data_IF_909035651925
#
_entry.id   IF_909035651925
#
_cell.length_a   1.000
_cell.length_b   1.000
_cell.length_c   1.000
_cell.angle_alpha   90.00
_cell.angle_beta   90.00
_cell.angle_gamma   90.00
#
_symmetry.space_group_name_H-M   'P 1'
#
loop_
_entity.id
_entity.type
_entity.pdbx_description
1 polymer ?
#
# COMPACT_ATOMS: atom_id res chain seq x y z
N UNK A 1 7.01 -4.36 -8.97
CA UNK A 1 5.70 -3.63 -8.47
C UNK A 1 5.78 -2.21 -7.41
N UNK A 2 5.05 -0.99 -7.92
CA UNK A 2 4.99 0.16 -7.32
C UNK A 2 4.36 -0.25 -6.11
N UNK A 3 5.06 0.75 -5.18
CA UNK A 3 4.74 0.48 -3.48
C UNK A 3 4.65 2.06 -3.24
N UNK A 4 3.86 2.57 -2.38
CA UNK A 4 3.45 3.73 -1.97
C UNK A 4 4.55 4.66 -1.56
N UNK A 5 5.40 3.42 -0.76
CA UNK A 5 6.63 3.70 -0.18
C UNK A 5 7.83 3.12 -0.82
N UNK A 6 8.88 3.84 -1.41
CA UNK A 6 9.84 3.16 -2.00
C UNK A 6 11.24 3.40 -1.80
N UNK A 7 11.89 2.94 -1.05
CA UNK A 7 13.07 3.51 -0.76
C UNK A 7 13.52 5.19 -0.16
N UNK A 8 12.74 5.16 0.68
CA UNK A 8 12.68 6.67 1.73
C UNK A 8 14.08 7.45 1.47
N UNK A 9 14.82 6.30 1.65
CA UNK A 9 16.04 7.05 2.19
C UNK A 9 17.14 7.38 0.93
N UNK A 10 17.75 8.17 0.79
CA UNK A 10 18.50 8.12 -0.74
C UNK A 10 19.99 8.77 -0.04
N UNK A 11 20.41 8.12 -1.10
CA UNK A 11 21.95 8.69 -0.88
C UNK A 11 22.71 9.53 -1.54
N UNK A 12 23.52 10.51 -0.52
CA UNK A 12 24.10 11.66 -1.25
C UNK A 12 25.16 11.78 -2.44
N UNK A 13 24.95 10.78 -3.57
CA UNK A 13 25.86 10.70 -4.49
C UNK A 13 27.15 11.76 -4.89
N UNK A 14 26.12 13.18 -4.85
CA UNK A 14 27.07 14.73 -5.35
C UNK A 14 27.91 14.80 -4.04
N UNK A 15 27.85 14.44 -2.70
CA UNK A 15 29.08 14.36 -1.81
C UNK A 15 30.01 13.67 -2.29
N UNK A 16 29.55 12.45 -1.79
CA UNK A 16 30.72 11.00 -2.33
C UNK A 16 31.38 11.62 -3.91
N UNK A 17 30.47 11.63 -4.80
CA UNK A 17 31.51 12.05 -6.35
C UNK A 17 32.15 13.25 -5.82
N UNK A 18 32.11 14.12 -5.07
CA UNK A 18 32.88 15.40 -5.05
C UNK A 18 34.15 15.25 -4.51
N UNK A 19 34.10 14.57 -3.33
CA UNK A 19 34.75 13.80 -2.43
C UNK A 19 35.74 12.80 -2.95
N UNK A 20 35.56 12.34 -3.27
CA UNK A 20 36.05 10.86 -4.40
C UNK A 20 36.62 11.67 -5.21
N UNK A 21 36.07 12.37 -6.40
CA UNK A 21 36.86 13.14 -7.64
C UNK A 21 37.96 13.64 -6.87
N UNK A 22 37.82 14.49 -6.13
CA UNK A 22 38.72 15.45 -5.07
C UNK A 22 39.96 14.34 -4.75
N UNK A 23 39.80 13.40 -4.37
CA UNK A 23 40.72 12.75 -3.71
C UNK A 23 41.46 11.84 -4.60
N UNK A 24 41.01 11.60 -6.10
CA UNK A 24 41.78 10.55 -6.89
C UNK A 24 42.33 11.38 -7.63
N UNK A 25 42.03 12.49 -7.59
CA UNK A 25 42.88 14.37 -8.28
C UNK A 25 44.45 14.46 -7.60
N UNK A 26 44.00 14.55 -6.24
CA UNK A 26 45.16 14.62 -5.39
C UNK A 26 46.19 13.52 -5.73
N UNK A 27 45.40 12.27 -5.41
CA UNK A 27 46.74 11.24 -5.59
C UNK A 27 47.20 10.93 -7.00
N UNK A 28 46.85 11.56 -8.11
CA UNK A 28 47.18 11.73 -9.06
C UNK A 28 48.58 12.32 -9.25
N UNK A 29 48.17 13.38 -8.80
CA UNK A 29 49.19 14.42 -8.55
C UNK A 29 49.99 14.14 -7.96
N UNK A 30 49.76 13.49 -6.42
CA UNK A 30 50.73 12.77 -5.67
C UNK A 30 52.08 12.18 -6.42
N UNK A 31 51.19 11.23 -6.53
CA UNK A 31 51.97 10.29 -7.25
C UNK A 31 53.02 10.63 -8.60
N UNK A 32 52.58 11.81 -9.56
CA UNK A 32 53.40 12.15 -10.71
C UNK A 32 54.58 12.90 -9.52
N UNK A 33 54.27 13.99 -8.48
CA UNK A 33 55.04 14.58 -8.18
C UNK A 33 56.22 14.12 -7.03
N UNK A 34 56.32 12.44 -6.56
CA UNK A 34 56.60 11.30 -6.02
C UNK A 34 57.87 11.10 -7.35
N UNK A 35 57.25 10.53 -8.47
CA UNK A 35 57.85 10.45 -9.45
C UNK A 35 59.28 10.93 -9.55
N UNK A 36 58.68 12.08 -9.69
CA UNK A 36 59.68 12.92 -10.11
C UNK A 36 60.83 13.86 -8.95
N UNK A 37 60.48 13.57 -7.74
CA UNK A 37 61.61 14.07 -6.83
C UNK A 37 61.91 12.79 -6.02
N UNK A 38 61.38 12.04 -5.67
CA UNK A 38 61.91 10.33 -5.08
C UNK A 38 62.04 11.21 -3.73
N UNK A 39 61.46 12.00 -3.06
CA UNK A 39 62.04 12.33 -1.64
C UNK A 39 60.83 11.74 -0.59
N UNK A 40 61.49 11.37 0.75
CA UNK A 40 60.90 10.93 1.53
C UNK A 40 59.44 12.12 1.76
N UNK A 41 59.35 13.15 1.93
CA UNK A 41 58.40 14.14 1.63
C UNK A 41 57.10 13.87 1.17
N UNK A 42 57.46 13.57 -0.23
CA UNK A 42 56.70 13.22 -1.44
C UNK A 42 56.28 11.88 -1.49
N UNK A 43 57.24 10.72 -0.55
CA UNK A 43 56.62 9.17 -0.71
C UNK A 43 55.48 9.65 0.73
N UNK A 44 55.78 10.53 1.64
CA UNK A 44 54.43 10.59 3.13
C UNK A 44 53.39 11.25 2.07
N UNK A 45 53.37 12.05 1.40
CA UNK A 45 51.74 12.73 0.49
C UNK A 45 51.53 11.59 -0.36
N UNK A 46 51.80 10.86 -1.08
CA UNK A 46 51.35 9.78 -1.90
C UNK A 46 51.11 8.84 -0.93
N UNK A 47 51.32 8.34 -0.04
CA UNK A 47 50.71 7.25 1.05
C UNK A 47 49.23 7.93 1.93
N UNK A 48 49.51 9.01 1.90
CA UNK A 48 48.74 9.92 2.66
C UNK A 48 47.19 10.20 1.65
N UNK A 49 47.65 10.66 -0.15
CA UNK A 49 46.67 10.55 -0.79
C UNK A 49 45.62 8.83 -1.04
N UNK A 50 46.57 7.91 -1.07
CA UNK A 50 46.02 6.34 -1.22
C UNK A 50 45.61 6.55 0.30
N UNK A 51 45.59 6.86 1.50
CA UNK A 51 44.71 6.62 2.25
C UNK A 51 43.55 7.32 2.60
N UNK A 52 43.83 8.79 1.85
CA UNK A 52 41.73 9.07 1.41
C UNK A 52 41.09 8.93 0.42
N UNK A 53 41.32 8.34 -0.34
CA UNK A 53 41.38 7.57 -1.63
C UNK A 53 40.32 6.38 -1.02
N UNK A 54 41.15 5.58 -0.24
CA UNK A 54 40.53 4.15 0.42
C UNK A 54 39.63 4.43 1.56
N UNK A 55 39.71 5.68 2.49
CA UNK A 55 39.05 5.98 3.31
C UNK A 55 37.85 6.34 2.39
N UNK A 56 37.49 7.44 1.40
CA UNK A 56 36.36 7.69 1.16
C UNK A 56 35.89 6.43 0.21
N UNK A 57 36.33 5.56 -0.07
CA UNK A 57 35.64 4.27 -1.13
C UNK A 57 35.50 3.46 0.40
N UNK A 58 35.85 3.93 1.47
CA UNK A 58 34.99 2.76 2.87
C UNK A 58 33.52 3.27 3.29
N UNK A 59 34.19 4.27 3.37
CA UNK A 59 33.07 5.55 3.62
C UNK A 59 31.94 5.54 2.97
N UNK A 60 31.99 5.30 1.95
CA UNK A 60 30.56 5.11 0.08
C UNK A 60 30.13 3.86 0.84
N UNK A 61 31.24 2.96 1.01
CA UNK A 61 30.40 1.20 1.28
C UNK A 61 29.48 1.15 2.51
N UNK A 62 30.05 1.90 3.63
CA UNK A 62 29.66 2.26 5.03
C UNK A 62 27.68 2.87 4.64
N UNK A 63 27.96 4.10 3.82
CA UNK A 63 26.47 4.69 3.62
C UNK A 63 25.60 3.74 2.80
N UNK A 64 26.25 3.19 1.90
CA UNK A 64 25.36 2.11 0.74
C UNK A 64 24.73 1.22 1.74
N UNK A 65 25.33 0.34 2.70
CA UNK A 65 25.05 -0.61 3.76
C UNK A 65 23.83 0.64 4.89
N UNK A 66 24.61 1.52 5.30
CA UNK A 66 23.15 1.72 6.42
C UNK A 66 21.95 2.07 5.42
N UNK A 67 22.01 3.20 4.23
CA UNK A 67 20.85 3.27 3.55
C UNK A 67 19.54 2.13 3.11
N UNK A 68 20.58 0.97 2.83
CA UNK A 68 19.65 -0.07 2.28
C UNK A 68 19.19 -0.77 3.56
N UNK A 69 19.66 -0.83 4.70
CA UNK A 69 19.47 -1.23 6.25
C UNK A 69 18.46 -0.03 6.82
N UNK A 70 18.22 0.91 6.51
CA UNK A 70 17.10 1.70 6.78
C UNK A 70 15.83 1.39 5.87
N UNK A 71 16.30 1.94 4.70
CA UNK A 71 14.83 0.90 3.63
C UNK A 71 14.30 0.22 3.85
N UNK A 72 15.50 -0.92 4.23
CA UNK A 72 14.33 -2.78 4.71
C UNK A 72 13.53 -2.24 5.98
N UNK A 73 14.30 -1.51 7.22
CA UNK A 73 13.67 -1.31 8.19
C UNK A 73 12.36 -0.58 7.84
N UNK A 74 12.54 0.40 7.24
CA UNK A 74 11.02 1.35 6.81
C UNK A 74 9.83 0.43 6.16
N UNK A 75 10.67 -0.23 5.28
CA UNK A 75 9.66 -1.13 4.69
C UNK A 75 8.50 -2.34 5.41
N UNK A 76 9.45 -2.84 6.77
CA UNK A 76 9.33 -3.56 7.21
C UNK A 76 8.23 -3.67 8.23
N UNK A 77 8.47 -1.94 8.78
CA UNK A 77 8.01 -1.05 9.64
C UNK A 77 5.91 -0.96 8.81
N UNK A 78 6.06 -0.06 7.80
CA UNK A 78 4.99 0.18 6.51
C UNK A 78 3.89 -1.20 6.83
N UNK A 79 5.14 -2.23 5.94
CA UNK A 79 4.12 -3.79 6.31
C UNK A 79 3.41 -3.79 7.19
N UNK A 80 4.27 -3.99 8.22
CA UNK A 80 3.60 -4.62 9.55
C UNK A 80 2.57 -3.46 10.30
N UNK A 81 2.75 -1.83 10.01
CA UNK A 81 1.76 -1.12 10.25
C UNK A 81 0.19 -1.17 9.87
N UNK A 82 0.45 -1.09 7.88
CA UNK A 82 -0.63 -1.21 7.19
C UNK A 82 -1.33 -2.65 6.60
N UNK A 83 -0.72 -3.76 7.04
CA UNK A 83 -0.95 -5.15 6.39
C UNK A 83 -2.04 -5.54 6.76
N UNK A 84 -2.58 -5.04 8.82
CA UNK A 84 -4.07 -5.44 8.69
C UNK A 84 -4.94 -4.24 7.92
N UNK A 85 -4.79 -3.36 7.54
CA UNK A 85 -5.97 -2.19 7.22
C UNK A 85 -6.25 -2.90 5.49
N UNK A 86 -4.77 -3.29 4.94
CA UNK A 86 -5.43 -3.89 3.80
C UNK A 86 -5.92 -5.06 3.56
N UNK A 87 -5.73 -5.46 4.36
CA UNK A 87 -6.64 -7.25 4.69
C UNK A 87 -8.30 -6.72 4.99
N UNK A 88 -8.47 -6.36 5.87
CA UNK A 88 -9.79 -5.59 6.26
C UNK A 88 -10.24 -4.71 5.30
N UNK A 89 -9.74 -4.09 4.48
CA UNK A 89 -10.20 -3.66 2.81
C UNK A 89 -10.86 -5.09 2.25
N UNK A 90 -10.07 -5.42 1.58
CA UNK A 90 -9.44 -6.75 1.13
C UNK A 90 -10.87 -7.82 1.32
N UNK A 91 -11.26 -7.76 2.66
CA UNK A 91 -12.40 -8.44 3.59
C UNK A 91 -13.84 -8.15 3.61
N UNK A 92 -14.15 -6.69 3.11
CA UNK A 92 -14.87 -5.91 2.69
C UNK A 92 -15.13 -5.85 1.72
N UNK A 93 -14.35 -6.10 0.36
CA UNK A 93 -14.67 -5.59 -0.87
C UNK A 93 -15.11 -7.39 -0.89
N UNK A 94 -14.58 -8.34 -0.74
CA UNK A 94 -15.17 -9.81 -0.69
C UNK A 94 -16.42 -9.74 0.32
N UNK A 95 -16.64 -9.42 0.84
CA UNK A 95 -18.06 -9.16 1.63
C UNK A 95 -19.32 -9.47 0.33
N UNK A 96 -19.08 -8.20 -0.59
CA UNK A 96 -20.04 -8.92 -1.33
C UNK A 96 -20.21 -9.95 -1.98
N UNK A 97 -19.20 -10.38 -2.66
CA UNK A 97 -19.51 -11.77 -3.41
C UNK A 97 -20.09 -13.04 -2.29
N UNK A 98 -19.52 -13.02 -1.09
CA UNK A 98 -20.29 -13.51 0.29
C UNK A 98 -21.37 -13.61 -0.06
N UNK A 99 -21.93 -12.30 0.06
CA UNK A 99 -23.58 -11.80 0.46
C UNK A 99 -24.23 -12.52 -1.04
N UNK A 100 -23.48 -11.72 -2.40
CA UNK A 100 -24.47 -12.98 -3.44
C UNK A 100 -24.73 -14.12 -3.21
N UNK A 101 -23.74 -15.17 -2.87
CA UNK A 101 -23.37 -16.44 -3.13
C UNK A 101 -24.53 -17.17 -1.69
N UNK A 102 -24.66 -16.49 -0.90
CA UNK A 102 -25.77 -16.85 0.32
C UNK A 102 -27.02 -16.53 0.29
N UNK A 103 -27.49 -15.36 -0.05
CA UNK A 103 -28.55 -14.81 -0.60
C UNK A 103 -29.12 -15.27 -1.50
N UNK A 104 -28.43 -15.42 -2.68
CA UNK A 104 -29.04 -16.14 -4.11
C UNK A 104 -28.54 -17.59 -4.07
N UNK A 105 -29.49 -18.45 -4.81
CA UNK A 105 -29.09 -19.94 -4.55
C UNK A 105 -29.51 -20.04 -6.33
N UNK A 106 -30.52 -19.49 -7.14
CA UNK A 106 -30.77 -19.76 -8.20
C UNK A 106 -29.81 -19.81 -9.39
N UNK A 107 -28.75 -19.35 -8.96
CA UNK A 107 -27.06 -19.66 -9.95
C UNK A 107 -26.26 -20.21 -9.03
N UNK A 108 -25.02 -20.99 -9.90
CA UNK A 108 -23.87 -21.22 -8.82
C UNK A 108 -22.72 -20.51 -8.99
N UNK A 109 -23.00 -18.99 -7.70
CA UNK A 109 -22.12 -18.18 -7.83
C UNK A 109 -20.83 -18.47 -7.27
N UNK A 110 -20.80 -19.75 -6.82
CA UNK A 110 -19.46 -19.87 -6.31
C UNK A 110 -18.76 -20.42 -7.02
N UNK A 111 -18.83 -20.56 -8.65
CA UNK A 111 -17.77 -20.84 -9.90
C UNK A 111 -18.08 -19.75 -10.27
N UNK A 112 -18.51 -18.87 -10.21
CA UNK A 112 -18.35 -16.97 -11.11
C UNK A 112 -17.33 -16.95 -10.80
N UNK A 113 -16.64 -16.35 -11.45
CA UNK A 113 -15.48 -15.04 -11.00
C UNK A 113 -15.93 -13.43 -11.54
N UNK A 114 -16.09 -12.62 -10.53
CA UNK A 114 -15.70 -11.58 -11.13
C UNK A 114 -14.94 -10.37 -9.91
N UNK A 115 -15.03 -9.32 -10.27
CA UNK A 115 -14.49 -8.22 -9.73
C UNK A 115 -15.50 -7.81 -8.53
N UNK A 116 -15.17 -7.01 -7.38
CA UNK A 116 -15.72 -6.70 -5.80
C UNK A 116 -17.04 -5.61 -6.60
N UNK A 117 -17.22 -4.93 -7.57
CA UNK A 117 -17.84 -3.71 -7.96
C UNK A 117 -18.61 -4.50 -8.86
N UNK A 118 -18.68 -5.72 -10.13
CA UNK A 118 -19.46 -6.16 -10.50
C UNK A 118 -20.54 -7.51 -9.55
N UNK A 119 -19.69 -7.52 -8.52
CA UNK A 119 -20.21 -8.96 -7.36
C UNK A 119 -21.30 -7.51 -6.52
N UNK A 120 -20.54 -6.16 -6.41
CA UNK A 120 -21.81 -5.28 -5.68
C UNK A 120 -23.23 -5.15 -6.88
N UNK A 121 -23.17 -5.14 -8.36
CA UNK A 121 -23.96 -4.77 -8.93
C UNK A 121 -24.75 -6.13 -9.22
N UNK A 122 -24.50 -7.38 -9.44
CA UNK A 122 -25.26 -8.54 -9.34
C UNK A 122 -25.65 -8.61 -8.09
N UNK A 123 -25.33 -8.29 -6.95
CA UNK A 123 -26.42 -8.29 -5.59
C UNK A 123 -27.46 -7.76 -5.32
N UNK A 124 -26.92 -6.16 -5.80
CA UNK A 124 -27.99 -5.20 -6.05
C UNK A 124 -29.51 -5.73 -7.26
N UNK A 125 -28.76 -6.49 -7.85
CA UNK A 125 -29.92 -6.17 -9.01
C UNK A 125 -31.08 -7.60 -8.76
N UNK A 126 -29.94 -8.65 -7.93
CA UNK A 126 -30.91 -10.08 -7.39
C UNK A 126 -31.72 -9.38 -6.29
N UNK A 127 -31.05 -8.87 -4.92
CA UNK A 127 -31.97 -8.20 -4.31
C UNK A 127 -33.29 -6.92 -5.09
N UNK A 128 -32.95 -6.46 -5.96
CA UNK A 128 -34.17 -6.11 -6.32
C UNK A 128 -35.23 -7.10 -7.37
N UNK A 129 -35.09 -7.89 -7.64
CA UNK A 129 -35.87 -9.25 -8.17
C UNK A 129 -37.03 -9.57 -6.76
N UNK A 130 -36.23 -10.10 -5.79
CA UNK A 130 -37.25 -10.05 -4.18
C UNK A 130 -38.16 -9.44 -4.21
N UNK A 131 -39.11 -10.23 -3.52
CA UNK A 131 -40.38 -10.00 -2.80
C UNK A 131 -40.16 -8.87 -1.55
N UNK A 132 -41.65 -7.99 -1.49
CA UNK A 132 -40.70 -7.41 -0.57
C UNK A 132 -40.61 -7.73 0.93
N UNK A 133 -41.24 -9.32 1.69
CA UNK A 133 -40.57 -10.03 3.03
C UNK A 133 -39.14 -10.15 2.64
N UNK A 134 -38.34 -11.16 1.75
CA UNK A 134 -37.62 -11.26 1.19
C UNK A 134 -36.34 -10.37 1.03
N UNK A 135 -36.54 -9.05 0.96
CA UNK A 135 -36.04 -7.73 0.51
C UNK A 135 -35.65 -7.28 2.01
N UNK A 136 -36.73 -7.67 2.87
CA UNK A 136 -36.68 -6.70 4.56
C UNK A 136 -35.48 -7.68 5.45
N UNK A 137 -35.68 -9.55 5.01
CA UNK A 137 -34.77 -10.43 5.13
C UNK A 137 -33.05 -9.94 5.17
N UNK A 138 -33.01 -9.97 4.14
CA UNK A 138 -31.76 -9.81 3.07
C UNK A 138 -31.38 -8.38 3.65
N UNK A 139 -31.90 -7.20 3.74
CA UNK A 139 -31.35 -6.24 5.04
C UNK A 139 -30.69 -5.88 5.69
N UNK A 140 -31.76 -6.95 6.78
CA UNK A 140 -31.20 -7.13 7.97
C UNK A 140 -29.59 -8.41 7.73
N UNK A 141 -29.59 -9.22 6.90
CA UNK A 141 -28.39 -10.08 6.85
C UNK A 141 -27.22 -9.48 6.07
N UNK A 142 -27.85 -8.33 5.39
CA UNK A 142 -26.20 -7.60 4.71
C UNK A 142 -25.54 -6.67 5.50
N UNK A 143 -26.67 -5.87 6.41
CA UNK A 143 -26.59 -4.81 7.27
C UNK A 143 -25.90 -5.39 8.60
N UNK A 144 -25.86 -6.46 8.98
CA UNK A 144 -24.53 -7.01 9.70
C UNK A 144 -23.43 -7.87 9.71
N UNK A 145 -23.56 -8.54 8.35
CA UNK A 145 -22.19 -8.99 7.30
C UNK A 145 -21.58 -7.50 7.25
N UNK A 146 -22.24 -6.50 6.44
CA UNK A 146 -20.83 -5.16 6.50
C UNK A 146 -21.13 -4.44 7.51
N UNK A 147 -21.42 -4.52 8.80
CA UNK A 147 -21.31 -4.14 9.77
C UNK A 147 -20.23 -4.68 10.34
N UNK A 148 -19.87 -6.06 10.46
CA UNK A 148 -18.42 -6.71 11.25
C UNK A 148 -17.02 -6.25 10.03
N UNK A 149 -17.49 -5.95 9.11
CA UNK A 149 -16.33 -5.78 7.96
C UNK A 149 -16.14 -4.32 8.07
N UNK A 150 -17.07 -3.42 8.27
CA UNK A 150 -16.75 -1.81 8.47
C UNK A 150 -16.11 -1.80 9.97
N UNK A 151 -16.80 -3.15 11.16
CA UNK A 151 -15.57 -2.34 12.48
C UNK A 151 -14.28 -3.06 12.16
N UNK A 152 -14.29 -4.02 11.17
CA UNK A 152 -12.71 -4.58 11.44
C UNK A 152 -11.64 -3.03 10.72
N UNK A 153 -12.66 -2.33 9.96
CA UNK A 153 -11.82 -1.48 9.09
C UNK A 153 -11.68 -0.30 10.02
N UNK A 154 -12.34 0.41 10.90
CA UNK A 154 -12.15 1.10 12.14
C UNK A 154 -11.29 0.82 12.80
N UNK A 155 -11.46 -0.27 13.42
CA UNK A 155 -10.09 -0.52 14.12
C UNK A 155 -8.71 -0.73 13.45
N UNK A 156 -8.93 -0.98 12.41
CA UNK A 156 -7.32 -1.19 11.56
C UNK A 156 -6.89 0.52 11.25
N UNK A 157 -7.72 1.19 11.32
CA UNK A 157 -7.68 2.89 11.10
C UNK A 157 -7.21 3.13 12.49
N UNK A 158 -8.08 3.32 13.52
CA UNK A 158 -7.47 3.53 14.81
C UNK A 158 -6.01 3.05 15.50
N UNK A 159 -5.62 1.61 15.06
CA UNK A 159 -4.69 1.44 15.52
C UNK A 159 -3.47 2.11 14.43
N UNK A 160 -3.58 1.76 13.43
CA UNK A 160 -2.55 2.93 12.83
C UNK A 160 -2.14 4.24 13.42
N UNK A 161 -3.68 4.89 13.53
CA UNK A 161 -3.02 6.30 14.05
C UNK A 161 -2.63 6.28 15.35
N UNK A 162 -2.87 5.41 16.57
CA UNK A 162 -1.74 5.38 17.56
C UNK A 162 -0.75 4.53 17.52
N UNK A 163 -0.08 4.01 16.51
CA UNK A 163 1.47 4.06 15.67
C UNK A 163 1.99 5.00 14.49
N UNK A 164 0.72 6.29 14.89
CA UNK A 164 1.48 7.18 13.93
C UNK A 164 3.27 7.91 14.26
N UNK A 165 3.53 8.15 15.77
CA UNK A 165 4.85 8.35 15.88
C UNK A 165 5.93 7.17 15.51
N UNK A 166 5.84 6.00 15.63
CA UNK A 166 6.01 5.15 14.64
C UNK A 166 6.70 5.22 13.38
N UNK A 167 5.44 5.33 12.37
CA UNK A 167 5.92 5.97 11.36
C UNK A 167 6.52 6.87 11.20
N UNK A 168 6.00 8.17 11.86
CA UNK A 168 6.85 9.69 11.47
C UNK A 168 8.59 9.17 11.56
N UNK A 169 9.00 8.77 12.88
CA UNK A 169 10.52 8.45 13.19
C UNK A 169 10.96 7.11 11.89
N UNK A 170 10.06 6.69 11.22
CA UNK A 170 10.66 6.07 10.34
C UNK A 170 10.81 6.60 8.95
N UNK A 171 10.23 8.15 8.62
CA UNK A 171 9.83 8.66 7.59
C UNK A 171 9.11 8.00 6.13
N UNK A 172 7.96 7.38 6.74
CA UNK A 172 6.92 6.46 6.34
C UNK A 172 5.87 7.25 6.72
N UNK A 173 5.37 8.17 7.17
CA UNK A 173 4.21 8.85 7.50
C UNK A 173 4.02 10.26 6.31
N UNK A 174 3.77 10.11 5.00
CA UNK A 174 3.64 11.04 4.30
C UNK A 174 2.60 11.81 4.27
N UNK A 175 2.11 12.82 3.64
CA UNK A 175 1.09 13.30 3.61
C UNK A 175 0.17 12.89 2.73
N UNK A 176 0.57 11.60 1.47
CA UNK A 176 -0.37 11.09 1.11
C UNK A 176 -1.25 10.08 1.47
N UNK A 177 -0.21 9.48 2.94
CA UNK A 177 -0.81 8.73 3.51
C UNK A 177 -1.77 8.94 4.13
N UNK A 178 -1.77 10.23 5.03
CA UNK A 178 -2.60 10.54 5.54
C UNK A 178 -3.77 11.10 4.87
N UNK A 179 -3.59 11.87 3.53
CA UNK A 179 -4.86 11.73 3.24
C UNK A 179 -5.62 10.56 3.03
N UNK A 180 -4.98 9.50 2.57
CA UNK A 180 -5.15 7.89 2.43
C UNK A 180 -6.80 7.56 3.44
N UNK A 181 -5.52 7.57 4.36
CA UNK A 181 -5.98 7.27 5.98
C UNK A 181 -7.03 7.69 6.38
N UNK A 182 -7.78 9.33 5.63
CA UNK A 182 -8.15 10.38 6.15
C UNK A 182 -9.86 10.18 5.30
N UNK A 183 -9.16 9.57 4.25
CA UNK A 183 -10.43 9.36 3.21
C UNK A 183 -10.93 7.76 3.98
N UNK A 184 -10.28 6.87 3.63
CA UNK A 184 -10.62 5.95 4.58
C UNK A 184 -11.61 5.73 5.94
N UNK A 185 -11.25 6.64 6.37
CA UNK A 185 -11.90 6.84 7.66
C UNK A 185 -13.29 7.65 7.85
N UNK A 186 -13.00 8.72 7.04
CA UNK A 186 -14.46 9.25 6.38
C UNK A 186 -15.71 8.65 5.79
N UNK A 187 -15.39 7.45 4.91
CA UNK A 187 -15.60 6.72 4.13
C UNK A 187 -16.79 5.58 5.33
N UNK A 188 -15.58 4.90 5.69
CA UNK A 188 -15.97 4.11 6.70
C UNK A 188 -16.85 4.34 8.30
N UNK A 189 -17.18 5.32 8.41
CA UNK A 189 -17.57 6.33 9.50
C UNK A 189 -19.03 6.46 8.51
N UNK A 190 -19.15 7.21 7.61
CA UNK A 190 -20.20 7.18 7.07
C UNK A 190 -20.77 6.04 6.89
N UNK A 191 -20.18 4.66 6.10
CA UNK A 191 -20.94 3.75 5.78
C UNK A 191 -21.45 2.95 7.05
N UNK A 192 -20.89 2.85 8.52
CA UNK A 192 -21.54 2.62 9.57
C UNK A 192 -22.41 3.03 10.22
N UNK A 193 -22.56 4.69 10.07
CA UNK A 193 -23.69 5.12 9.82
C UNK A 193 -24.95 5.11 9.42
N UNK A 194 -24.61 4.76 8.59
CA UNK A 194 -26.02 4.59 7.47
C UNK A 194 -26.38 3.07 7.65
N UNK A 195 -25.16 1.97 8.33
CA UNK A 195 -26.23 0.58 9.07
C UNK A 195 -27.12 0.43 9.92
N UNK A 196 -26.39 2.12 10.99
CA UNK A 196 -27.44 1.93 12.17
C UNK A 196 -28.59 2.61 12.02
N UNK A 197 -29.03 2.86 10.81
CA UNK A 197 -30.11 4.09 11.12
C UNK A 197 -31.44 2.47 9.94
N UNK A 198 -32.66 3.19 10.97
CA UNK A 198 -33.93 2.47 10.02
C UNK A 198 -34.18 3.13 8.62
N UNK A 199 -33.49 2.63 7.54
CA UNK A 199 -33.31 3.10 6.14
C UNK A 199 -34.64 2.36 5.41
N UNK A 200 -35.49 2.99 4.45
CA UNK A 200 -35.82 2.60 3.21
C UNK A 200 -35.07 1.78 2.46
N UNK A 201 -35.54 0.72 1.76
CA UNK A 201 -34.78 -0.28 1.10
C UNK A 201 -33.77 1.03 -0.07
N UNK A 202 -34.64 2.09 -0.80
CA UNK A 202 -33.70 3.17 -1.72
C UNK A 202 -32.78 3.58 -1.20
N UNK A 203 -32.71 3.84 -0.23
CA UNK A 203 -32.11 4.53 0.52
C UNK A 203 -30.61 4.29 0.88
N UNK A 204 -31.00 2.48 1.40
CA UNK A 204 -29.87 1.61 1.37
C UNK A 204 -29.18 1.81 0.71
N UNK A 205 -29.26 1.30 -0.74
CA UNK A 205 -29.22 0.99 -1.84
C UNK A 205 -28.33 2.30 -2.46
N UNK A 206 -28.91 3.62 -2.43
CA UNK A 206 -28.34 5.07 -2.90
C UNK A 206 -27.13 5.22 -1.79
N UNK A 207 -27.16 5.17 -0.83
CA UNK A 207 -25.78 5.46 0.45
C UNK A 207 -24.65 4.22 -0.40
N UNK A 208 -25.19 3.11 -0.48
CA UNK A 208 -23.89 2.50 -0.59
C UNK A 208 -23.52 2.47 -1.91
N UNK A 209 -23.91 2.87 -2.75
CA UNK A 209 -23.74 3.35 -4.06
C UNK A 209 -22.89 4.49 -4.15
N UNK A 210 -23.09 5.57 -3.51
CA UNK A 210 -21.93 6.41 -3.40
C UNK A 210 -20.58 5.86 -2.52
N UNK A 211 -20.83 5.42 -1.28
CA UNK A 211 -20.07 4.83 -0.91
C UNK A 211 -19.07 3.59 -1.68
N UNK A 212 -19.22 2.86 -2.76
CA UNK A 212 -18.75 2.33 -3.61
C UNK A 212 -18.28 3.34 -4.36
N UNK A 213 -18.53 4.02 -4.99
CA UNK A 213 -17.92 5.01 -5.75
C UNK A 213 -16.88 6.15 -5.60
N UNK A 214 -17.18 6.06 -3.96
CA UNK A 214 -16.12 7.14 -3.19
C UNK A 214 -14.79 5.54 -2.99
N UNK A 215 -14.99 4.94 -2.81
CA UNK A 215 -14.64 3.38 -2.37
C UNK A 215 -13.28 3.13 -3.84
N UNK A 216 -14.40 3.02 -4.93
CA UNK A 216 -13.23 2.71 -6.04
C UNK A 216 -11.98 4.05 -6.31
N UNK A 217 -12.34 5.09 -5.60
CA UNK A 217 -11.47 5.99 -6.17
C UNK A 217 -10.48 5.88 -4.67
N UNK A 218 -10.84 5.76 -3.67
CA UNK A 218 -9.95 5.36 -2.45
C UNK A 218 -9.20 4.55 -2.64
N UNK A 219 -9.36 3.24 -3.17
CA UNK A 219 -8.66 2.32 -3.57
C UNK A 219 -7.96 2.41 -4.62
N UNK A 220 -7.71 3.22 -5.81
CA UNK A 220 -7.45 3.68 -6.79
C UNK A 220 -5.95 4.33 -6.59
N UNK A 221 -6.12 5.08 -5.70
CA UNK A 221 -5.41 6.53 -5.25
C UNK A 221 -4.23 5.92 -4.27
N UNK A 222 -4.35 4.48 -3.30
CA UNK A 222 -3.52 3.53 -2.81
C UNK A 222 -2.91 2.74 -3.42
N UNK A 223 -1.25 3.06 -4.05
CA UNK A 223 -1.26 2.33 -4.80
C UNK A 223 -0.64 0.49 -4.41
N UNK A 224 -1.08 0.36 -3.27
CA UNK A 224 -0.26 -0.79 -2.84
C UNK A 224 -1.93 -2.26 -2.92
N UNK A 225 -3.21 -1.51 -3.17
CA UNK A 225 -4.07 -2.42 -2.99
C UNK A 225 -4.99 -1.60 -4.47
N UNK A 226 -4.65 -0.76 -5.08
CA UNK A 226 -5.17 -0.32 -6.62
C UNK A 226 -5.99 -1.59 -7.56
N UNK A 227 -4.96 -2.74 -7.81
CA UNK A 227 -5.32 -3.94 -8.43
C UNK A 227 -6.39 -4.46 -7.44
N UNK A 228 -7.17 -3.94 -6.32
CA UNK A 228 -8.70 -4.76 -6.00
C UNK A 228 -9.49 -4.28 -6.98
N UNK A 229 -9.34 -3.42 -7.09
CA UNK A 229 -10.88 -2.75 -8.14
C UNK A 229 -10.45 -3.71 -9.56
N UNK A 230 -9.68 -5.00 -10.38
CA UNK A 230 -9.57 -5.34 -11.29
C UNK A 230 -9.28 -6.47 -10.86
N UNK A 231 -9.32 -7.50 -9.89
CA UNK A 231 -9.25 -8.75 -9.58
C UNK A 231 -10.23 -9.20 -9.18
N UNK A 232 -10.96 -10.41 -9.95
CA UNK A 232 -11.86 -11.38 -9.91
C UNK A 232 -11.18 -12.15 -9.36
N UNK A 233 -12.64 -12.59 -8.68
CA UNK A 233 -12.28 -13.73 -7.73
C UNK A 233 -13.57 -14.62 -7.24
N UNK A 234 -14.13 -15.78 -7.18
CA UNK A 234 -15.08 -16.74 -6.68
C UNK A 234 -15.22 -15.93 -5.18
N UNK A 235 -16.34 -15.81 -4.90
CA UNK A 235 -16.80 -15.89 -3.04
C UNK A 235 -15.43 -16.63 -2.04
N UNK A 236 -15.12 -16.29 -1.31
CA UNK A 236 -14.25 -16.45 -0.30
C UNK A 236 -12.54 -16.78 -0.80
N UNK A 237 -12.11 -16.16 -2.25
CA UNK A 237 -10.80 -16.64 -2.69
C UNK A 237 -10.43 -15.68 -3.12
N UNK A 238 -10.63 -14.22 -2.56
CA UNK A 238 -10.24 -13.16 -2.95
C UNK A 238 -8.48 -13.02 -3.67
N UNK A 239 -7.88 -13.54 -2.53
CA UNK A 239 -6.26 -14.08 -2.46
C UNK A 239 -6.05 -15.19 -3.07
N UNK A 240 -6.30 -16.17 -3.55
CA UNK A 240 -6.25 -17.88 -3.83
C UNK A 240 -5.61 -17.83 -5.09
N UNK A 241 -5.80 -16.66 -5.98
CA UNK A 241 -5.36 -17.16 -7.49
C UNK A 241 -4.55 -16.21 -7.70
N UNK A 242 -2.87 -16.25 -7.86
CA UNK A 242 -1.81 -16.02 -7.46
C UNK A 242 -1.88 -15.14 -9.02
N UNK A 243 -2.46 -15.60 -10.05
CA UNK A 243 -2.27 -15.29 -11.89
C UNK A 243 -2.87 -14.05 -12.25
N UNK A 244 -4.16 -14.19 -11.28
CA UNK A 244 -5.50 -13.33 -11.77
C UNK A 244 -4.82 -12.30 -10.75
N UNK A 245 -4.06 -12.06 -9.36
CA UNK A 245 -3.49 -11.32 -8.52
C UNK A 245 -2.46 -10.31 -9.64
N UNK A 246 -1.38 -10.71 -10.59
CA UNK A 246 -0.89 -10.33 -11.09
C UNK A 246 -1.04 -9.70 -12.44
N UNK A 247 -2.36 -10.40 -12.75
CA UNK A 247 -3.28 -9.85 -13.92
C UNK A 247 -3.43 -8.42 -13.52
N UNK A 248 -4.34 -8.33 -12.79
CA UNK A 248 -4.91 -7.25 -11.89
C UNK A 248 -3.95 -5.86 -11.41
N UNK A 249 -3.09 -6.41 -11.09
CA UNK A 249 -1.63 -5.81 -10.37
C UNK A 249 -0.96 -4.94 -12.12
N UNK A 250 -0.75 -5.84 -13.16
CA UNK A 250 -0.40 -5.05 -14.59
C UNK A 250 -1.75 -4.24 -14.84
N UNK A 251 -3.11 -4.50 -14.86
CA UNK A 251 -4.23 -3.58 -15.67
C UNK A 251 -4.11 -2.29 -14.57
N UNK A 252 -4.13 -2.79 -13.81
CA UNK A 252 -4.72 -1.54 -12.37
C UNK A 252 -3.30 -0.65 -12.68
N UNK A 253 -1.53 -0.55 -12.77
CA UNK A 253 -0.65 0.15 -13.69
C UNK A 253 -1.14 1.16 -15.27
N UNK A 254 -1.79 0.30 -16.30
CA UNK A 254 -1.99 1.10 -17.26
C UNK A 254 -3.29 1.62 -17.65
N UNK A 255 -4.16 1.76 -16.03
CA UNK A 255 -5.15 2.91 -15.98
C UNK A 255 -4.62 3.82 -15.29
#
# INVERSE_FOLDING_TARGET
MKRHINSPYKMNWKMYGLIGGISVLIMIIAVICNDNTGSLISDIVKNLAFGCVASTIIALLIEIGNIKEQNDKATSVYDAVYMDLKFQISWYVETWARLCSVAFKDEDYRQEKHTWIEWYEITKSKFAECDDNRQAELMQFFTEQLMDSIEGIEKALKQIDSQQYILNINGIYDEGLRKILGDYSFEFYAAKLTLRREYDKADFWKSFDAIKQDLINYIYNWVDIRYYNYCRFKPYKFHDDKSETMRAMMESENK
#
